data_IF_487101288551
#
_entry.id   IF_487101288551
#
_cell.length_a   1.000
_cell.length_b   1.000
_cell.length_c   1.000
_cell.angle_alpha   90.00
_cell.angle_beta   90.00
_cell.angle_gamma   90.00
#
_symmetry.space_group_name_H-M   'P 1'
#
loop_
_entity.id
_entity.type
_entity.pdbx_description
1 polymer ?
#
# COMPACT_ATOMS: atom_id res chain seq x y z
N UNK A 1 52.36 -7.92 7.25
CA UNK A 1 52.65 -6.98 6.23
C UNK A 1 51.54 -6.07 5.95
N UNK A 2 51.73 -4.68 6.26
CA UNK A 2 51.66 -3.56 5.98
C UNK A 2 51.04 -3.77 4.61
N UNK A 3 50.30 -2.64 4.49
CA UNK A 3 50.10 -1.39 4.40
C UNK A 3 49.12 -1.10 3.40
N UNK A 4 48.24 -0.15 3.54
CA UNK A 4 47.46 1.23 3.07
C UNK A 4 47.07 1.49 1.26
N UNK A 5 46.19 1.88 0.82
CA UNK A 5 45.59 2.63 0.81
C UNK A 5 44.79 3.59 -0.44
N UNK A 6 43.60 3.94 -0.54
CA UNK A 6 43.28 5.43 -0.72
C UNK A 6 41.94 5.50 -2.10
N UNK A 7 40.90 6.27 -1.12
CA UNK A 7 40.55 7.28 -0.77
C UNK A 7 39.59 7.43 -2.28
N UNK A 8 38.16 8.43 -2.56
CA UNK A 8 37.07 9.19 -1.80
C UNK A 8 35.82 8.90 -2.17
N UNK A 9 35.29 9.90 -2.00
CA UNK A 9 34.73 10.73 -0.59
C UNK A 9 33.10 10.81 -0.62
N UNK A 10 32.62 10.72 0.74
CA UNK A 10 32.01 11.90 1.56
C UNK A 10 30.30 12.16 1.25
N UNK A 11 29.98 12.50 2.25
CA UNK A 11 28.77 12.73 2.24
C UNK A 11 28.03 12.32 3.54
N UNK A 12 28.30 12.98 4.69
CA UNK A 12 28.01 12.45 5.91
C UNK A 12 27.35 14.18 6.38
N UNK A 13 26.01 13.86 6.49
CA UNK A 13 25.33 13.97 8.20
C UNK A 13 24.10 14.62 8.38
N UNK A 14 23.81 13.53 10.09
CA UNK A 14 22.45 13.34 10.40
C UNK A 14 21.35 15.24 10.78
N UNK A 15 20.67 14.33 11.22
CA UNK A 15 19.65 15.03 12.69
C UNK A 15 19.91 16.75 13.13
N UNK A 16 18.83 17.47 13.16
CA UNK A 16 18.15 17.54 13.99
C UNK A 16 17.03 18.77 14.21
N UNK A 17 15.86 18.15 14.90
CA UNK A 17 14.49 19.01 15.40
C UNK A 17 15.04 20.17 16.16
N UNK A 18 14.59 21.64 15.85
CA UNK A 18 13.92 22.08 17.08
C UNK A 18 12.81 23.39 16.34
N UNK A 19 12.20 23.82 17.10
CA UNK A 19 10.92 24.24 17.10
C UNK A 19 10.85 25.76 17.39
N UNK A 20 9.98 26.55 17.02
CA UNK A 20 9.68 28.07 17.36
C UNK A 20 10.03 29.20 16.53
N UNK A 21 9.69 30.32 16.16
CA UNK A 21 8.47 31.28 16.72
C UNK A 21 8.00 32.92 15.96
N UNK A 22 7.01 33.15 16.43
CA UNK A 22 6.46 34.34 15.56
C UNK A 22 6.74 35.42 16.15
N UNK A 23 7.19 36.49 14.95
CA UNK A 23 6.78 37.68 14.94
C UNK A 23 7.49 38.53 14.43
N UNK A 24 6.25 39.59 13.25
CA UNK A 24 7.56 41.00 12.98
C UNK A 24 6.67 41.05 11.54
N UNK A 25 6.03 41.72 11.12
CA UNK A 25 6.09 42.94 9.84
C UNK A 25 6.69 43.35 9.61
N UNK A 26 7.01 43.96 8.39
CA UNK A 26 7.34 45.25 7.75
C UNK A 26 8.29 45.28 6.82
N UNK A 27 7.65 45.55 5.30
CA UNK A 27 8.70 45.96 4.43
C UNK A 27 8.10 45.43 3.21
N UNK A 28 7.38 46.11 2.16
CA UNK A 28 6.64 45.95 0.78
C UNK A 28 7.91 45.89 -0.07
N UNK A 29 8.17 44.44 -0.97
CA UNK A 29 9.12 44.57 -1.66
C UNK A 29 8.35 43.38 -2.61
N UNK A 30 8.29 43.36 -4.03
CA UNK A 30 7.98 43.16 -4.74
C UNK A 30 8.10 42.22 -5.18
N UNK A 31 8.43 40.84 -4.96
CA UNK A 31 9.39 40.08 -5.46
C UNK A 31 8.42 39.02 -5.40
N UNK A 32 8.23 37.40 -6.51
CA UNK A 32 7.59 36.71 -6.74
C UNK A 32 7.93 35.72 -5.75
N UNK A 33 6.93 35.54 -4.70
CA UNK A 33 6.97 34.35 -4.08
C UNK A 33 5.82 33.34 -4.95
N UNK A 34 6.32 32.24 -5.43
CA UNK A 34 7.05 30.79 -4.61
C UNK A 34 6.90 29.72 -5.43
N UNK A 35 8.38 28.95 -4.99
CA UNK A 35 7.65 27.42 -5.60
C UNK A 35 7.02 26.83 -6.29
N UNK A 36 7.82 26.64 -7.29
CA UNK A 36 7.31 25.41 -8.44
C UNK A 36 6.72 24.62 -7.62
N UNK A 37 4.83 24.44 -7.45
CA UNK A 37 4.99 23.39 -6.83
C UNK A 37 5.08 21.99 -7.10
N UNK A 38 5.71 21.33 -6.15
CA UNK A 38 5.38 19.81 -6.15
C UNK A 38 3.98 20.02 -4.91
N UNK A 39 2.71 20.51 -5.82
CA UNK A 39 1.84 19.84 -5.54
C UNK A 39 1.42 18.42 -5.91
N UNK A 40 0.39 17.46 -4.87
CA UNK A 40 0.08 16.23 -5.20
C UNK A 40 -0.25 16.30 -6.71
N UNK A 41 -0.24 15.32 -7.51
CA UNK A 41 -1.18 15.20 -8.16
C UNK A 41 -2.32 14.78 -8.24
N UNK A 42 -3.22 15.71 -7.60
CA UNK A 42 -4.42 15.73 -7.43
C UNK A 42 -5.30 15.41 -9.06
N UNK A 43 -4.86 14.51 -9.77
CA UNK A 43 -5.63 14.51 -10.63
C UNK A 43 -7.27 14.10 -10.07
N UNK A 44 -8.11 15.12 -9.78
CA UNK A 44 -9.53 14.90 -8.96
C UNK A 44 -10.19 14.49 -10.05
N UNK A 45 -10.64 12.90 -9.81
CA UNK A 45 -11.62 12.59 -10.55
C UNK A 45 -13.20 13.04 -9.84
N UNK A 46 -13.78 14.15 -10.41
CA UNK A 46 -14.88 14.50 -10.15
C UNK A 46 -15.86 13.98 -10.59
N UNK A 47 -17.20 13.51 -9.24
CA UNK A 47 -17.98 12.04 -9.68
C UNK A 47 -19.08 13.28 -9.11
N UNK A 48 -19.88 13.35 -10.32
CA UNK A 48 -21.62 13.77 -10.21
C UNK A 48 -22.78 12.79 -9.01
N UNK A 49 -21.99 11.76 -8.81
CA UNK A 49 -22.66 10.58 -7.76
C UNK A 49 -22.01 10.91 -6.69
N UNK A 50 -20.90 10.45 -6.34
CA UNK A 50 -20.17 9.94 -5.23
C UNK A 50 -19.98 11.37 -4.06
N UNK A 51 -19.87 11.65 -3.33
CA UNK A 51 -19.30 13.26 -2.57
C UNK A 51 -17.80 12.65 -2.47
N UNK A 52 -17.01 11.68 -2.91
CA UNK A 52 -15.91 11.55 -2.52
C UNK A 52 -15.23 10.45 -3.36
N UNK A 53 -14.42 10.40 -4.29
CA UNK A 53 -13.72 9.45 -5.19
C UNK A 53 -12.19 9.07 -4.85
N UNK A 54 -11.79 8.14 -4.74
CA UNK A 54 -10.24 7.86 -4.39
C UNK A 54 -9.86 7.08 -5.16
N UNK A 55 -9.22 6.80 -5.54
CA UNK A 55 -7.93 6.13 -6.39
C UNK A 55 -7.13 5.41 -5.30
N UNK A 56 -6.88 4.25 -5.18
CA UNK A 56 -5.94 3.36 -4.68
C UNK A 56 -5.43 2.17 -5.65
N UNK A 57 -3.86 2.82 -5.09
CA UNK A 57 -2.73 1.84 -6.01
C UNK A 57 -2.28 2.39 -7.29
N UNK A 58 -1.05 1.52 -7.73
CA UNK A 58 -0.88 1.70 -8.69
C UNK A 58 -0.32 0.29 -9.40
N UNK A 59 0.13 0.06 -10.98
CA UNK A 59 0.81 -0.52 -11.24
C UNK A 59 2.01 -1.39 -10.82
N UNK A 60 2.15 -2.41 -10.16
CA UNK A 60 3.60 -2.40 -9.58
C UNK A 60 3.92 -3.78 -8.49
N UNK A 61 4.66 -4.41 -7.90
CA UNK A 61 4.61 -5.10 -6.70
C UNK A 61 5.12 -4.61 -5.22
N UNK A 62 5.18 -3.25 -5.44
CA UNK A 62 5.51 -2.71 -4.04
C UNK A 62 4.31 -2.58 -2.94
N UNK A 63 4.29 -2.46 -1.95
CA UNK A 63 2.86 -2.34 -1.14
C UNK A 63 2.55 -0.82 -2.22
N UNK A 64 0.79 -1.35 -1.75
CA UNK A 64 -0.18 -0.70 -2.21
C UNK A 64 0.21 -0.77 -3.92
N UNK A 65 0.87 -1.33 -4.54
CA UNK A 65 1.15 -1.54 -5.93
C UNK A 65 -0.08 -3.10 -5.94
N UNK A 66 -0.25 -2.92 -7.44
CA UNK A 66 -1.12 -3.99 -8.01
C UNK A 66 -0.65 -4.56 -9.12
N UNK A 67 -0.88 -5.81 -8.98
CA UNK A 67 -0.72 -6.76 -10.64
C UNK A 67 -1.73 -7.10 -11.05
N UNK A 68 -2.90 -6.92 -11.91
CA UNK A 68 -4.15 -7.64 -12.66
C UNK A 68 -4.77 -7.48 -10.47
N UNK A 69 -5.65 -6.69 -10.38
CA UNK A 69 -6.23 -6.64 -9.30
C UNK A 69 -7.74 -8.05 -9.10
N UNK A 70 -7.75 -9.10 -8.75
CA UNK A 70 -8.71 -9.46 -9.56
C UNK A 70 -10.09 -9.72 -8.17
N UNK A 71 -9.99 -9.35 -6.93
CA UNK A 71 -11.22 -9.88 -6.02
C UNK A 71 -11.02 -8.47 -5.15
N UNK A 72 -11.99 -8.04 -4.52
CA UNK A 72 -11.56 -7.29 -3.17
C UNK A 72 -12.85 -8.41 -1.70
N UNK A 73 -12.21 -7.89 -0.81
CA UNK A 73 -13.14 -8.42 0.37
C UNK A 73 -13.22 -7.02 1.21
N UNK A 74 -14.14 -6.67 2.06
CA UNK A 74 -14.17 -5.45 3.30
C UNK A 74 -14.67 -6.60 4.60
N UNK A 75 -13.52 -6.56 5.91
CA UNK A 75 -14.09 -6.36 7.12
C UNK A 75 -14.89 -5.81 7.97
N UNK A 76 -15.13 -6.36 9.00
CA UNK A 76 -15.95 -5.00 9.86
C UNK A 76 -15.96 -4.35 10.34
N UNK A 77 -14.48 -3.55 10.37
CA UNK A 77 -13.73 -2.92 10.40
C UNK A 77 -13.69 -1.51 9.28
N UNK A 78 -14.07 -1.70 8.03
CA UNK A 78 -14.26 -1.15 7.11
C UNK A 78 -12.83 -1.46 6.29
N UNK A 79 -12.02 -2.28 7.13
CA UNK A 79 -10.85 -2.61 5.83
C UNK A 79 -10.37 -4.02 4.74
N UNK A 80 -9.97 -2.60 4.01
CA UNK A 80 -10.09 -3.27 2.45
C UNK A 80 -9.12 -4.42 2.24
N UNK A 81 -9.38 -5.42 1.61
CA UNK A 81 -8.52 -6.55 1.07
C UNK A 81 -8.66 -6.92 -0.20
N UNK A 82 -7.46 -6.60 -1.01
CA UNK A 82 -6.99 -6.65 -2.51
C UNK A 82 -6.40 -7.73 -2.70
N UNK A 83 -7.01 -8.60 -3.64
CA UNK A 83 -6.20 -10.29 -3.86
C UNK A 83 -5.44 -9.70 -5.48
N UNK A 84 -4.53 -10.16 -6.18
CA UNK A 84 -3.56 -9.26 -7.46
C UNK A 84 -3.75 -11.07 -7.87
N UNK A 85 -3.10 -11.28 -9.55
CA UNK A 85 -3.06 -12.00 -10.05
C UNK A 85 -1.29 -12.75 -9.40
N UNK A 86 -1.13 -12.17 -8.80
CA UNK A 86 0.73 -12.65 -7.98
C UNK A 86 0.37 -13.78 -6.94
N UNK A 87 -1.06 -13.78 -6.43
CA UNK A 87 -1.39 -14.42 -5.42
C UNK A 87 -1.27 -13.73 -4.31
N UNK A 88 -1.02 -12.62 -4.13
CA UNK A 88 -0.37 -11.34 -3.13
C UNK A 88 -2.16 -11.36 -2.73
N UNK A 89 -2.08 -10.94 -1.06
CA UNK A 89 -3.08 -10.31 -0.66
C UNK A 89 -2.52 -8.80 0.12
N UNK A 90 -2.94 -8.05 -0.09
CA UNK A 90 -3.06 -6.41 0.67
C UNK A 90 -4.10 -6.00 1.29
N UNK A 91 -3.91 -5.59 2.96
CA UNK A 91 -4.69 -5.10 4.05
C UNK A 91 -4.81 -3.91 3.47
N UNK A 92 -5.57 -2.64 3.68
CA UNK A 92 -6.01 -1.29 3.60
C UNK A 92 -6.83 -0.99 4.64
N UNK A 93 -6.58 0.15 5.38
CA UNK A 93 -7.85 0.53 6.25
C UNK A 93 -8.65 1.26 5.28
N UNK A 94 -9.75 1.73 6.06
CA UNK A 94 -11.09 2.48 5.53
C UNK A 94 -10.87 3.72 4.72
N UNK A 95 -9.40 4.74 4.84
CA UNK A 95 -8.81 5.32 4.43
C UNK A 95 -8.13 5.13 3.14
N UNK A 96 -7.23 4.14 2.74
CA UNK A 96 -6.75 3.49 1.74
C UNK A 96 -5.20 3.33 2.05
N UNK A 97 -4.72 3.86 3.53
CA UNK A 97 -3.85 3.52 3.76
C UNK A 97 -3.03 1.60 3.92
N UNK A 98 -2.33 1.75 3.39
CA UNK A 98 -1.47 0.00 3.14
C UNK A 98 -1.51 -0.56 4.80
N UNK A 99 -1.58 -1.49 5.13
CA UNK A 99 -1.36 -2.12 6.38
C UNK A 99 -0.34 -3.09 6.36
N UNK A 100 -0.68 -4.59 6.06
CA UNK A 100 -0.41 -5.41 5.66
C UNK A 100 -0.55 -6.15 4.48
N UNK A 101 0.28 -7.33 3.84
CA UNK A 101 0.46 -8.27 2.87
C UNK A 101 0.92 -9.26 3.58
N UNK A 102 0.57 -10.50 2.74
CA UNK A 102 0.95 -11.62 2.90
C UNK A 102 0.60 -12.47 1.52
N UNK A 103 1.09 -13.85 1.24
CA UNK A 103 1.32 -14.61 -0.23
C UNK A 103 0.53 -16.20 0.18
N UNK A 104 -0.22 -16.17 -0.78
CA UNK A 104 -0.95 -17.62 -1.30
C UNK A 104 0.11 -18.80 -0.68
N UNK A 105 0.31 -20.06 -0.41
CA UNK A 105 0.90 -21.24 -0.21
C UNK A 105 1.91 -21.34 -1.26
N UNK A 106 0.85 -21.25 -2.24
CA UNK A 106 1.73 -21.39 -3.55
C UNK A 106 1.50 -20.64 -5.15
N UNK A 107 2.04 -20.02 -6.05
CA UNK A 107 2.08 -18.76 -6.54
C UNK A 107 1.94 -19.15 -8.04
N UNK A 108 2.56 -20.54 -8.57
CA UNK A 108 3.18 -20.78 -9.81
C UNK A 108 2.09 -20.67 -10.83
N UNK A 109 1.43 -21.48 -10.67
CA UNK A 109 -0.45 -21.44 -11.32
C UNK A 109 -1.32 -20.67 -10.86
N UNK A 110 -1.19 -20.32 -9.51
CA UNK A 110 -2.53 -19.82 -8.72
C UNK A 110 -2.63 -18.42 -9.57
N UNK A 111 -3.76 -18.32 -10.15
CA UNK A 111 -4.23 -17.00 -9.81
C UNK A 111 -5.80 -16.88 -9.07
N UNK A 112 -5.88 -16.29 -8.07
CA UNK A 112 -6.91 -16.72 -7.51
C UNK A 112 -8.39 -15.55 -8.12
N UNK A 113 -9.13 -16.21 -7.59
CA UNK A 113 -10.57 -15.32 -8.69
C UNK A 113 -11.78 -14.56 -7.26
N UNK A 114 -12.09 -15.00 -6.52
CA UNK A 114 -12.81 -14.69 -5.52
C UNK A 114 -12.40 -14.76 -3.85
N UNK A 115 -12.73 -13.57 -3.65
CA UNK A 115 -12.21 -13.72 -1.60
C UNK A 115 -13.33 -13.08 -0.94
N UNK A 116 -14.09 -13.70 0.20
CA UNK A 116 -14.95 -13.12 1.88
C UNK A 116 -14.17 -13.51 2.48
N UNK A 117 -14.81 -12.55 3.31
CA UNK A 117 -14.77 -12.37 5.00
C UNK A 117 -15.82 -13.48 5.60
N UNK A 118 -15.28 -14.54 6.46
CA UNK A 118 -16.02 -15.37 7.10
C UNK A 118 -17.13 -14.30 8.51
N UNK A 119 -17.78 -14.96 8.92
CA UNK A 119 -18.36 -14.11 10.39
C UNK A 119 -17.18 -14.07 11.42
N UNK A 120 -15.94 -14.51 11.46
CA UNK A 120 -14.52 -14.65 12.38
C UNK A 120 -14.19 -13.34 11.85
N UNK A 121 -14.21 -13.05 10.68
CA UNK A 121 -13.15 -11.86 10.05
C UNK A 121 -12.17 -12.39 9.43
N UNK A 122 -12.48 -13.98 9.35
CA UNK A 122 -11.26 -14.31 8.34
C UNK A 122 -11.38 -14.25 6.82
N UNK A 123 -10.36 -14.74 6.23
CA UNK A 123 -10.50 -14.15 4.29
C UNK A 123 -10.34 -15.81 4.09
N UNK A 124 -11.26 -15.90 3.52
CA UNK A 124 -11.15 -17.18 2.47
C UNK A 124 -10.88 -16.82 0.97
N UNK A 125 -10.06 -17.76 0.25
CA UNK A 125 -9.92 -17.42 -1.01
C UNK A 125 -10.20 -18.08 -1.74
N UNK A 126 -10.30 -18.47 -3.04
CA UNK A 126 -11.03 -19.35 -3.98
C UNK A 126 -9.45 -19.40 -4.77
N UNK A 127 -8.96 -20.41 -5.28
CA UNK A 127 -7.76 -21.05 -5.73
C UNK A 127 -8.07 -21.77 -6.82
N UNK A 128 -9.02 -21.54 -8.08
CA UNK A 128 -9.50 -22.56 -8.68
C UNK A 128 -8.26 -23.41 -9.90
N UNK A 129 -6.90 -22.71 -9.99
CA UNK A 129 -5.72 -23.27 -10.53
C UNK A 129 -5.01 -24.45 -9.87
N UNK A 130 -5.45 -24.14 -8.79
CA UNK A 130 -4.98 -25.27 -7.43
C UNK A 130 -6.00 -26.44 -6.87
N UNK A 131 -7.55 -26.34 -7.37
CA UNK A 131 -8.47 -26.81 -7.05
C UNK A 131 -8.50 -26.65 -5.37
N UNK A 132 -7.87 -25.42 -5.28
CA UNK A 132 -8.14 -25.52 -3.82
C UNK A 132 -8.85 -24.18 -3.21
N UNK A 133 -8.89 -23.32 -1.97
CA UNK A 133 -9.54 -22.77 -1.18
C UNK A 133 -9.11 -22.25 0.33
N UNK A 134 -8.13 -21.37 0.41
CA UNK A 134 -7.78 -21.03 1.52
C UNK A 134 -8.16 -20.24 2.38
N UNK A 135 -8.13 -20.24 3.68
CA UNK A 135 -8.56 -19.46 4.61
C UNK A 135 -7.70 -19.41 5.46
N UNK A 136 -7.63 -18.30 5.94
CA UNK A 136 -6.40 -16.90 6.59
C UNK A 136 -7.17 -15.94 7.34
N UNK A 137 -6.25 -15.82 8.92
CA UNK A 137 -6.85 -14.77 9.64
C UNK A 137 -6.58 -13.62 8.79
N UNK A 138 -7.10 -12.44 9.27
CA UNK A 138 -6.92 -10.97 9.47
C UNK A 138 -5.43 -10.53 9.06
N UNK A 139 -4.90 -11.24 9.86
CA UNK A 139 -2.96 -11.14 10.26
C UNK A 139 -2.43 -11.64 8.62
N UNK A 140 -3.06 -12.56 7.79
CA UNK A 140 -1.99 -13.75 6.70
C UNK A 140 -1.99 -14.32 7.26
N UNK A 141 -2.35 -15.43 8.34
CA UNK A 141 -1.97 -16.71 8.88
C UNK A 141 -2.62 -18.17 7.86
N UNK A 142 -2.55 -18.40 7.82
CA UNK A 142 -2.97 -19.52 6.86
C UNK A 142 -3.59 -20.40 8.15
N UNK A 143 -5.01 -20.89 8.49
CA UNK A 143 -5.78 -21.58 9.38
C UNK A 143 -6.54 -22.57 8.55
N UNK A 144 -6.84 -23.09 7.29
CA UNK A 144 -7.22 -24.23 6.73
C UNK A 144 -6.91 -24.27 5.36
N UNK A 145 -6.77 -25.49 4.74
CA UNK A 145 -6.95 -25.33 3.51
C UNK A 145 -8.11 -26.39 3.21
N UNK A 146 -8.71 -26.58 1.75
CA UNK A 146 -9.70 -27.34 1.28
C UNK A 146 -9.64 -27.59 -0.12
N UNK A 147 -9.35 -28.34 -0.62
CA UNK A 147 -9.00 -28.90 -2.09
C UNK A 147 -8.13 -30.18 -1.90
N UNK A 148 -7.62 -30.28 -3.50
CA UNK A 148 -6.37 -31.37 -3.92
C UNK A 148 -5.58 -30.93 -4.77
#
# INVERSE_FOLDING_TARGET
MKKQESHRGLGRLNDQCTTKSRLGQAGACILLWLAAGCGPNDGAFESEVFSEVRVLGSRGNAPGQFVKPRSIAIDRDDNLYVCDMTGRIQKFDPDGNYLLQWQMPEIKRGRPKGMACDHEGNIVVVEPHYSRINHFTPEGRLVSQWGV
#
